data_IF_346056409812
#
_entry.id   IF_346056409812
#
_cell.length_a   1.000
_cell.length_b   1.000
_cell.length_c   1.000
_cell.angle_alpha   90.00
_cell.angle_beta   90.00
_cell.angle_gamma   90.00
#
_symmetry.space_group_name_H-M   'P 1'
#
loop_
_entity.id
_entity.type
_entity.pdbx_description
1 polymer ?
#
# COMPACT_ATOMS: atom_id res chain seq x y z
N UNK A 1 60.30 18.05 -34.09
CA UNK A 1 59.67 17.63 -32.26
C UNK A 1 58.02 17.29 -32.75
N UNK A 2 57.91 16.73 -31.88
CA UNK A 2 56.63 16.05 -32.52
C UNK A 2 55.86 16.16 -30.56
N UNK A 3 54.65 16.34 -30.67
CA UNK A 3 54.21 16.50 -29.77
C UNK A 3 53.06 15.76 -29.35
N UNK A 4 53.36 14.56 -28.39
CA UNK A 4 51.91 13.11 -27.90
C UNK A 4 50.81 14.30 -27.60
N UNK A 5 49.22 14.15 -28.23
CA UNK A 5 48.45 14.16 -27.66
C UNK A 5 47.84 13.31 -26.49
N UNK A 6 47.73 13.64 -25.24
CA UNK A 6 47.19 12.72 -24.47
C UNK A 6 45.91 12.83 -24.87
N UNK A 7 45.31 11.17 -24.50
CA UNK A 7 43.88 11.16 -24.53
C UNK A 7 43.71 11.25 -22.85
N UNK A 8 42.71 11.88 -22.36
CA UNK A 8 42.55 11.74 -21.19
C UNK A 8 40.86 11.17 -21.59
N UNK A 9 40.96 9.85 -21.08
CA UNK A 9 39.64 9.02 -21.02
C UNK A 9 38.79 10.08 -19.56
N UNK A 10 37.85 10.42 -19.99
CA UNK A 10 36.78 10.99 -19.05
C UNK A 10 36.03 9.44 -18.69
N UNK A 11 36.37 9.16 -17.48
CA UNK A 11 35.17 7.54 -16.57
C UNK A 11 34.07 8.56 -16.41
N UNK A 12 33.10 8.67 -17.28
CA UNK A 12 31.48 9.09 -16.35
C UNK A 12 31.20 7.65 -15.35
N UNK A 13 31.92 7.92 -14.10
CA UNK A 13 30.90 7.13 -12.81
C UNK A 13 29.63 7.48 -12.73
N UNK A 14 28.74 6.40 -13.52
CA UNK A 14 27.67 6.77 -13.32
C UNK A 14 27.14 5.92 -12.24
N UNK A 15 27.05 6.94 -11.06
CA UNK A 15 26.69 6.43 -9.75
C UNK A 15 25.41 5.59 -10.34
N UNK A 16 25.20 4.33 -10.22
CA UNK A 16 23.59 3.49 -9.89
C UNK A 16 23.34 3.83 -8.42
N UNK A 17 22.59 4.90 -8.17
CA UNK A 17 22.01 4.57 -7.04
C UNK A 17 20.82 3.66 -6.97
N UNK A 18 20.58 2.59 -5.63
CA UNK A 18 19.91 1.83 -5.99
C UNK A 18 18.90 2.31 -5.92
N UNK A 19 17.30 2.09 -6.74
CA UNK A 19 15.96 2.72 -6.35
C UNK A 19 16.09 1.55 -5.16
N UNK A 20 15.48 2.53 -4.49
CA UNK A 20 14.61 2.12 -3.42
C UNK A 20 12.83 1.34 -4.14
N UNK A 21 13.00 0.47 -4.90
CA UNK A 21 11.74 0.10 -5.18
C UNK A 21 11.13 0.15 -3.68
N UNK A 22 10.32 0.57 -3.06
CA UNK A 22 9.26 0.19 -2.34
C UNK A 22 8.73 -0.67 -2.70
N UNK A 23 8.47 -2.12 -3.07
CA UNK A 23 7.39 -3.15 -3.47
C UNK A 23 6.57 -3.21 -1.87
N UNK A 24 5.12 -2.51 -1.94
CA UNK A 24 4.27 -2.56 -0.84
C UNK A 24 3.70 -4.05 -0.96
N UNK A 25 3.58 -4.76 0.13
CA UNK A 25 3.18 -5.91 0.67
C UNK A 25 2.21 -6.28 -0.72
N UNK A 26 2.32 -7.89 -1.08
CA UNK A 26 1.76 -8.42 -1.91
C UNK A 26 0.27 -8.59 -1.17
N UNK A 27 -1.00 -7.98 -1.85
CA UNK A 27 -2.06 -7.89 -1.42
C UNK A 27 -2.62 -7.20 -0.42
N UNK A 28 -1.38 -6.18 -0.05
CA UNK A 28 -1.94 -4.83 0.76
C UNK A 28 -3.42 -3.99 -0.09
N UNK A 29 -4.51 -3.81 0.33
CA UNK A 29 -5.37 -2.89 -0.59
C UNK A 29 -4.77 -1.74 -1.33
N UNK A 30 -5.18 -1.80 -2.70
CA UNK A 30 -4.44 -0.53 -3.05
C UNK A 30 -3.43 -0.26 -3.65
N UNK A 31 -2.40 -1.33 -3.61
CA UNK A 31 -0.90 -1.21 -3.39
C UNK A 31 -0.23 -0.58 -4.69
N UNK A 32 -0.85 -1.05 -6.10
CA UNK A 32 -0.50 -0.52 -7.09
C UNK A 32 -0.67 1.26 -6.88
N UNK A 33 -1.94 1.73 -6.61
CA UNK A 33 -2.04 3.33 -6.43
C UNK A 33 -1.12 4.01 -5.93
N UNK A 34 -1.05 3.16 -4.44
CA UNK A 34 0.19 3.77 -3.71
C UNK A 34 1.77 4.14 -4.28
N UNK A 35 2.22 2.79 -4.90
CA UNK A 35 3.19 2.69 -5.48
C UNK A 35 3.62 3.43 -6.40
N UNK A 36 2.57 3.62 -7.15
CA UNK A 36 2.47 4.57 -8.60
C UNK A 36 2.50 5.92 -8.13
N UNK A 37 2.18 6.30 -6.89
CA UNK A 37 1.64 8.05 -6.30
C UNK A 37 2.87 8.13 -5.79
N UNK A 38 3.39 7.11 -5.04
CA UNK A 38 5.02 7.21 -4.18
C UNK A 38 6.11 7.77 -5.02
N UNK A 39 6.16 7.04 -6.39
CA UNK A 39 7.37 7.11 -7.26
C UNK A 39 6.66 8.62 -7.98
N UNK A 40 5.58 9.01 -8.20
CA UNK A 40 5.26 10.42 -8.80
C UNK A 40 5.54 11.28 -8.49
N UNK A 41 5.19 11.27 -7.13
CA UNK A 41 5.53 12.57 -6.25
C UNK A 41 6.57 11.90 -5.04
N UNK A 42 7.66 11.27 -5.31
CA UNK A 42 9.57 11.14 -4.33
C UNK A 42 8.66 10.79 -3.06
N UNK A 43 7.36 9.92 -2.49
CA UNK A 43 7.11 9.58 -1.32
C UNK A 43 7.64 7.65 -1.29
N UNK A 44 7.57 7.57 0.04
CA UNK A 44 7.52 6.15 0.33
C UNK A 44 6.24 5.86 0.74
N UNK A 45 5.98 4.45 -0.21
CA UNK A 45 4.78 3.78 -0.59
C UNK A 45 4.12 3.69 0.89
N UNK A 46 5.11 3.33 1.58
CA UNK A 46 4.31 2.49 3.30
C UNK A 46 4.04 3.91 3.65
N UNK A 47 4.99 4.46 3.78
CA UNK A 47 4.40 6.31 4.71
C UNK A 47 3.17 6.44 4.47
N UNK A 48 2.92 6.73 2.75
CA UNK A 48 1.30 7.48 2.38
C UNK A 48 0.57 6.22 2.93
N UNK A 49 0.71 4.82 2.82
CA UNK A 49 -0.31 4.11 2.85
C UNK A 49 -0.80 3.51 4.54
N UNK A 50 0.10 4.48 5.12
CA UNK A 50 0.24 4.16 6.99
C UNK A 50 -0.90 5.64 6.77
N UNK A 51 -0.74 6.78 6.31
CA UNK A 51 -1.44 7.93 6.21
C UNK A 51 -2.61 7.18 6.27
N UNK A 52 -3.22 6.99 4.99
CA UNK A 52 -4.37 6.19 4.38
C UNK A 52 -5.08 5.19 5.66
N UNK A 53 -4.25 4.43 6.25
CA UNK A 53 -4.90 3.44 7.17
C UNK A 53 -5.40 4.69 8.17
N UNK A 54 -4.40 5.31 8.92
CA UNK A 54 -4.97 6.18 9.91
C UNK A 54 -6.18 7.08 9.82
N UNK A 55 -6.15 7.97 8.40
CA UNK A 55 -7.20 8.85 7.98
C UNK A 55 -8.49 8.37 7.90
N UNK A 56 -8.97 6.90 7.62
CA UNK A 56 -9.94 6.19 7.15
C UNK A 56 -9.94 4.49 6.82
N UNK A 57 -9.03 4.40 7.80
CA UNK A 57 -8.97 2.81 8.07
C UNK A 57 -8.69 1.93 6.33
N UNK A 58 -8.03 2.53 5.52
CA UNK A 58 -8.27 2.17 3.81
C UNK A 58 -9.98 1.92 3.27
N UNK A 59 -10.92 2.85 3.81
CA UNK A 59 -12.00 2.72 3.58
C UNK A 59 -11.65 4.23 2.52
N UNK A 60 -12.31 3.56 1.27
CA UNK A 60 -12.99 4.20 -0.25
C UNK A 60 -13.71 5.25 -0.07
N UNK A 61 -14.78 4.87 0.60
CA UNK A 61 -16.17 5.63 0.98
C UNK A 61 -16.54 6.58 2.27
N UNK A 62 -15.22 6.31 3.19
CA UNK A 62 -15.41 6.99 4.36
C UNK A 62 -15.21 8.94 3.83
N UNK A 63 -16.63 9.51 5.03
CA UNK A 63 -16.53 11.02 4.79
C UNK A 63 -16.61 11.18 6.07
N UNK A 64 -16.02 12.26 6.48
CA UNK A 64 -15.64 12.96 7.78
C UNK A 64 -16.37 13.94 8.03
N UNK A 65 -17.23 14.37 9.42
CA UNK A 65 -17.83 15.62 10.07
C UNK A 65 -17.16 16.48 9.38
N UNK A 66 -16.08 17.23 9.08
CA UNK A 66 -15.50 17.87 8.75
C UNK A 66 -15.35 17.91 6.33
N UNK A 67 -16.26 17.33 6.21
CA UNK A 67 -16.44 16.94 4.80
C UNK A 67 -14.96 16.35 4.11
N UNK A 68 -14.20 15.51 4.80
CA UNK A 68 -12.87 15.10 4.09
C UNK A 68 -13.13 13.70 3.84
N UNK A 69 -12.67 13.35 2.39
CA UNK A 69 -13.21 12.23 1.45
C UNK A 69 -12.49 11.58 1.29
N UNK A 70 -13.15 10.10 0.96
CA UNK A 70 -12.00 9.11 0.65
C UNK A 70 -10.57 8.88 1.66
N UNK A 71 -10.16 7.50 0.98
CA UNK A 71 -8.87 6.95 1.71
C UNK A 71 -7.55 7.93 2.45
N UNK A 72 -7.61 8.80 1.59
CA UNK A 72 -6.47 9.76 2.48
C UNK A 72 -7.54 11.37 3.32
N UNK A 73 -8.01 11.34 3.28
CA UNK A 73 -9.28 12.09 3.96
C UNK A 73 -9.02 13.56 3.59
N UNK A 74 -9.54 13.63 1.84
CA UNK A 74 -8.91 15.15 1.41
C UNK A 74 -10.66 16.01 1.12
N UNK A 75 -10.26 17.12 2.13
CA UNK A 75 -11.13 18.37 2.48
C UNK A 75 -11.85 18.70 1.60
N UNK A 76 -13.05 18.18 0.83
CA UNK A 76 -13.71 19.10 0.36
C UNK A 76 -14.60 20.23 0.48
N UNK A 77 -14.62 21.63 -0.23
CA UNK A 77 -13.73 21.51 -1.30
C UNK A 77 -12.31 22.27 -1.18
N UNK A 78 -12.04 22.71 -0.63
CA UNK A 78 -11.05 23.20 0.20
C UNK A 78 -9.84 22.85 -0.55
N UNK A 79 -9.02 21.62 0.06
CA UNK A 79 -7.77 20.99 -0.26
C UNK A 79 -8.38 19.92 -1.80
N UNK A 80 -9.33 19.94 -2.36
CA UNK A 80 -9.28 19.12 -3.31
C UNK A 80 -9.65 20.14 -4.59
N UNK A 81 -9.93 21.40 -4.59
CA UNK A 81 -9.47 22.59 -5.59
C UNK A 81 -8.56 23.03 -5.51
N UNK A 82 -7.39 23.13 -4.41
CA UNK A 82 -5.93 23.30 -4.45
C UNK A 82 -5.06 22.44 -5.46
N UNK A 83 -5.52 21.02 -5.32
CA UNK A 83 -5.21 20.18 -5.81
C UNK A 83 -5.78 19.89 -6.92
N UNK A 84 -6.89 20.71 -7.61
CA UNK A 84 -7.44 20.76 -9.11
C UNK A 84 -7.97 19.23 -8.84
N UNK A 85 -8.97 18.82 -8.02
CA UNK A 85 -10.07 18.01 -8.18
C UNK A 85 -11.08 18.52 -7.91
N UNK A 86 -12.38 18.50 -9.33
CA UNK A 86 -13.24 19.70 -9.42
C UNK A 86 -14.24 18.62 -9.57
N UNK A 87 -14.45 17.33 -9.19
CA UNK A 87 -15.50 16.77 -9.04
C UNK A 87 -15.39 15.87 -7.74
N UNK A 88 -16.46 16.10 -6.70
CA UNK A 88 -16.64 15.33 -5.29
C UNK A 88 -16.26 13.94 -5.28
N UNK A 89 -17.08 13.38 -5.95
CA UNK A 89 -17.25 11.58 -7.00
C UNK A 89 -16.00 11.38 -7.49
N UNK A 90 -14.67 12.13 -7.86
CA UNK A 90 -13.32 11.67 -8.14
C UNK A 90 -13.06 11.45 -6.79
N UNK A 91 -12.95 11.79 -5.58
CA UNK A 91 -12.41 11.52 -4.38
C UNK A 91 -13.05 10.22 -3.60
N UNK A 92 -14.12 9.52 -4.57
CA UNK A 92 -13.91 8.20 -3.80
C UNK A 92 -13.75 7.21 -5.03
N UNK A 93 -12.55 7.17 -5.43
CA UNK A 93 -11.74 6.56 -6.59
C UNK A 93 -10.42 6.12 -6.07
N UNK A 94 -10.47 5.10 -5.43
CA UNK A 94 -8.80 5.31 -4.62
C UNK A 94 -7.83 5.45 -5.09
N UNK A 95 -7.13 5.55 -6.67
CA UNK A 95 -6.28 5.71 -7.31
C UNK A 95 -6.55 7.25 -7.46
N UNK A 96 -7.21 7.99 -7.83
CA UNK A 96 -7.15 9.47 -7.52
C UNK A 96 -7.40 10.09 -6.49
N UNK A 97 -8.11 9.65 -5.18
CA UNK A 97 -7.88 9.78 -3.86
C UNK A 97 -6.16 9.99 -3.33
N UNK A 98 -5.90 9.06 -3.37
CA UNK A 98 -4.05 7.89 -2.77
C UNK A 98 -3.25 9.16 -3.54
N UNK A 99 -3.32 9.70 -4.88
CA UNK A 99 -2.23 10.48 -5.39
C UNK A 99 -2.68 12.14 -5.01
N UNK A 100 -3.37 12.34 -4.95
CA UNK A 100 -4.31 13.54 -4.51
C UNK A 100 -3.50 14.03 -2.50
N UNK A 101 -3.80 12.74 -2.05
CA UNK A 101 -3.07 13.16 -0.48
C UNK A 101 -1.69 12.91 -0.86
N UNK A 102 -0.91 11.78 -1.54
CA UNK A 102 0.16 12.05 -1.72
C UNK A 102 1.05 13.02 -2.42
N UNK A 103 0.71 13.77 -3.29
CA UNK A 103 0.69 14.63 -3.83
C UNK A 103 0.74 16.10 -2.82
N UNK A 104 -0.20 16.30 -1.93
CA UNK A 104 -0.60 16.94 -1.00
C UNK A 104 0.33 17.12 0.29
N UNK A 105 0.88 15.94 0.63
CA UNK A 105 1.97 15.33 1.87
C UNK A 105 3.58 15.70 0.47
N UNK A 106 3.75 15.50 -0.53
CA UNK A 106 5.01 15.94 -0.76
C UNK A 106 4.76 17.46 -0.95
N UNK A 107 3.77 18.65 -1.33
CA UNK A 107 3.92 19.86 -1.27
C UNK A 107 4.22 20.68 0.76
N UNK A 108 3.48 19.87 1.07
CA UNK A 108 3.78 20.24 2.88
C UNK A 108 5.11 19.50 2.96
N UNK A 109 5.79 18.89 2.50
CA UNK A 109 7.16 18.40 2.98
C UNK A 109 8.19 19.06 2.59
N UNK A 110 7.83 19.45 1.21
CA UNK A 110 8.95 20.91 0.54
C UNK A 110 8.43 22.22 1.26
N UNK A 111 7.09 22.31 2.07
CA UNK A 111 7.48 23.93 2.26
C UNK A 111 7.92 23.68 3.91
N UNK A 112 7.99 22.59 4.68
CA UNK A 112 8.03 22.56 5.53
C UNK A 112 10.16 21.91 5.96
N UNK A 113 9.80 21.59 5.08
CA UNK A 113 11.40 20.55 5.18
C UNK A 113 11.84 19.38 6.06
N UNK A 114 10.38 19.23 6.80
CA UNK A 114 10.47 18.21 7.96
C UNK A 114 9.04 17.10 7.43
N UNK A 115 9.07 15.79 7.00
CA UNK A 115 8.20 14.77 8.01
C UNK A 115 7.03 15.40 8.50
N UNK A 116 7.87 15.27 9.72
CA UNK A 116 6.82 15.57 11.10
C UNK A 116 5.85 16.92 11.00
N UNK A 117 6.46 17.58 10.25
CA UNK A 117 5.94 19.40 10.38
C UNK A 117 4.53 19.39 9.29
N UNK A 118 5.37 18.29 7.89
CA UNK A 118 4.54 18.20 6.81
C UNK A 118 2.88 17.51 7.24
N UNK A 119 3.08 16.47 8.40
CA UNK A 119 2.00 15.39 8.90
C UNK A 119 1.65 16.54 9.60
N UNK A 120 1.80 17.37 10.49
CA UNK A 120 1.19 18.14 11.45
C UNK A 120 0.35 18.86 10.82
N UNK A 121 0.86 19.55 9.24
CA UNK A 121 0.58 20.75 8.60
C UNK A 121 -0.91 19.86 8.07
N UNK A 122 -0.89 18.42 7.70
CA UNK A 122 -1.68 17.75 6.85
C UNK A 122 -2.71 17.82 7.80
N UNK A 123 -2.94 17.10 9.00
CA UNK A 123 -3.95 17.10 10.16
C UNK A 123 -4.39 18.62 10.47
N UNK A 124 -3.68 19.36 11.20
CA UNK A 124 -4.07 20.27 11.51
C UNK A 124 -4.02 21.82 10.93
N UNK A 125 -3.80 21.42 9.66
CA UNK A 125 -3.80 22.56 8.66
C UNK A 125 -2.36 23.22 8.81
N UNK A 126 -2.29 23.89 7.59
CA UNK A 126 -0.56 24.30 7.10
C UNK A 126 -0.02 25.70 7.84
N UNK A 127 -1.06 26.78 8.55
CA UNK A 127 -0.92 27.51 8.79
C UNK A 127 -0.55 27.77 9.80
N UNK A 128 -1.22 27.18 10.77
CA UNK A 128 -1.11 26.64 12.47
C UNK A 128 0.28 26.20 12.86
N UNK A 129 1.20 25.62 11.30
CA UNK A 129 2.19 24.78 11.65
C UNK A 129 3.27 25.89 10.75
N UNK A 130 2.88 26.62 10.67
CA UNK A 130 3.78 28.32 9.84
C UNK A 130 4.15 29.19 10.85
N UNK A 131 2.95 29.35 11.66
CA UNK A 131 3.07 30.23 13.08
C UNK A 131 3.91 30.02 13.90
N UNK A 132 3.83 28.74 14.12
CA UNK A 132 5.24 28.64 15.30
C UNK A 132 6.41 27.63 15.07
N UNK A 133 6.23 27.16 13.55
CA UNK A 133 7.54 26.75 13.64
C UNK A 133 7.63 25.18 14.16
N UNK A 134 6.25 24.56 14.97
CA UNK A 134 6.56 23.67 15.92
C UNK A 134 5.59 22.29 15.75
N UNK A 135 5.89 21.39 15.84
CA UNK A 135 5.03 20.62 16.03
C UNK A 135 3.36 20.70 17.10
N UNK A 136 2.46 20.83 16.93
CA UNK A 136 1.54 21.35 17.68
C UNK A 136 0.98 19.98 18.09
N UNK A 137 1.22 20.11 19.84
CA UNK A 137 0.54 19.46 20.79
C UNK A 137 -0.73 17.89 19.81
N UNK A 138 -1.70 19.03 19.67
CA UNK A 138 -2.73 18.30 19.00
C UNK A 138 -2.62 17.07 17.68
N UNK A 139 -1.19 17.31 16.87
CA UNK A 139 -0.58 16.97 16.19
C UNK A 139 0.28 15.50 16.37
N UNK A 140 0.42 15.56 17.81
CA UNK A 140 1.34 14.18 18.51
C UNK A 140 1.14 12.90 18.82
N UNK A 141 -0.40 12.74 18.76
CA UNK A 141 -0.99 11.84 18.68
C UNK A 141 -1.38 11.46 17.20
N UNK A 142 -1.75 11.83 16.30
CA UNK A 142 -1.75 11.29 15.13
C UNK A 142 -0.29 10.89 14.27
N UNK A 143 0.54 12.14 14.97
CA UNK A 143 1.87 11.63 13.91
C UNK A 143 2.19 10.27 14.39
N UNK A 144 2.37 10.09 15.96
CA UNK A 144 2.73 8.52 16.93
C UNK A 144 1.93 7.48 16.11
N UNK A 145 0.82 7.63 15.60
CA UNK A 145 -0.22 6.80 15.11
C UNK A 145 0.26 6.23 13.52
N UNK A 146 0.81 7.27 12.99
CA UNK A 146 1.40 7.15 11.54
C UNK A 146 2.67 6.43 11.62
N UNK A 147 3.30 6.99 12.63
CA UNK A 147 4.80 6.19 12.48
C UNK A 147 4.46 4.81 12.90
N UNK A 148 3.50 4.29 14.01
CA UNK A 148 3.34 3.40 14.27
C UNK A 148 3.27 2.53 13.30
N UNK A 149 1.62 3.05 12.58
CA UNK A 149 1.49 1.74 11.55
C UNK A 149 2.60 1.63 10.76
N UNK A 150 3.31 3.22 9.91
CA UNK A 150 4.06 2.62 9.00
C UNK A 150 5.57 1.44 9.04
N UNK A 151 5.91 1.64 10.29
CA UNK A 151 6.40 0.60 11.12
C UNK A 151 6.07 -0.67 10.78
N UNK A 152 4.46 -1.17 11.23
CA UNK A 152 3.99 -2.02 10.95
C UNK A 152 3.87 -2.48 9.74
N UNK A 153 3.91 -1.74 8.99
CA UNK A 153 3.27 -1.99 7.09
C UNK A 153 4.63 -2.92 6.67
N UNK A 154 5.84 -2.01 7.24
CA UNK A 154 7.36 -2.21 7.01
C UNK A 154 8.14 -3.93 7.19
N UNK A 155 7.72 -3.49 8.74
CA UNK A 155 7.82 -4.76 9.67
C UNK A 155 6.92 -6.06 9.07
N UNK A 156 5.79 -5.73 8.89
CA UNK A 156 4.98 -6.91 7.39
C UNK A 156 5.57 -7.74 6.59
N UNK A 157 5.69 -6.09 5.51
CA UNK A 157 6.27 -6.52 4.29
C UNK A 157 7.67 -7.09 4.29
N UNK A 158 8.65 -7.11 5.32
CA UNK A 158 9.90 -7.61 5.30
C UNK A 158 9.34 -9.50 5.89
N UNK A 159 8.63 -9.30 6.47
CA UNK A 159 8.32 -10.74 6.70
C UNK A 159 7.37 -11.19 5.92
N UNK A 160 6.55 -10.76 4.91
CA UNK A 160 6.11 -11.00 3.83
C UNK A 160 7.28 -11.28 2.96
N UNK A 161 8.42 -11.02 2.70
CA UNK A 161 9.24 -11.65 1.72
C UNK A 161 10.17 -12.48 2.02
N UNK A 162 10.08 -12.68 3.35
CA UNK A 162 10.75 -13.97 4.05
C UNK A 162 10.05 -15.03 3.94
N UNK A 163 8.11 -14.76 4.24
CA UNK A 163 7.14 -15.99 4.07
C UNK A 163 6.57 -15.71 2.79
N UNK A 164 6.81 -15.41 1.60
CA UNK A 164 6.18 -14.95 0.23
C UNK A 164 6.97 -16.64 -0.63
N UNK A 165 8.37 -16.76 0.01
CA UNK A 165 8.75 -17.50 -0.77
C UNK A 165 8.20 -19.25 -0.16
N UNK A 166 7.41 -18.99 1.12
CA UNK A 166 6.46 -20.35 1.34
C UNK A 166 5.04 -20.08 1.06
N UNK A 167 4.37 -19.45 0.85
CA UNK A 167 3.27 -19.34 0.22
C UNK A 167 2.91 -18.53 -1.24
N UNK A 168 3.04 -18.67 -2.03
CA UNK A 168 3.32 -17.83 -3.27
C UNK A 168 1.91 -18.47 -4.06
N UNK A 169 0.83 -17.25 -3.56
CA UNK A 169 -0.64 -17.47 -4.32
C UNK A 169 -0.49 -17.78 -5.86
N UNK A 170 0.48 -17.48 -6.36
CA UNK A 170 0.64 -18.20 -7.73
C UNK A 170 0.81 -19.69 -7.85
N UNK A 171 1.14 -20.28 -6.95
CA UNK A 171 1.21 -21.93 -7.37
C UNK A 171 -0.15 -22.10 -7.19
N UNK A 172 -1.22 -21.74 -5.93
CA UNK A 172 -2.36 -21.82 -6.09
C UNK A 172 -2.86 -21.56 -7.56
N UNK A 173 -3.01 -20.39 -8.20
CA UNK A 173 -3.42 -19.96 -9.15
C UNK A 173 -3.12 -21.01 -10.54
N UNK A 174 -1.83 -21.51 -10.88
CA UNK A 174 -1.33 -22.61 -11.13
C UNK A 174 -1.95 -23.36 -11.51
N UNK A 175 -2.36 -24.17 -9.90
CA UNK A 175 -3.05 -25.74 -10.06
C UNK A 175 -4.36 -24.87 -10.94
N UNK A 176 -5.44 -24.14 -10.33
CA UNK A 176 -6.64 -23.73 -11.07
C UNK A 176 -6.47 -23.38 -12.41
N UNK A 177 -5.45 -23.25 -13.28
CA UNK A 177 -5.29 -23.24 -14.33
C UNK A 177 -4.91 -24.50 -15.51
N UNK A 178 -3.98 -25.05 -14.99
CA UNK A 178 -3.05 -26.10 -15.67
C UNK A 178 -3.78 -27.39 -15.40
N UNK A 179 -4.79 -27.83 -13.96
CA UNK A 179 -4.94 -29.05 -13.97
C UNK A 179 -6.43 -29.22 -14.25
N UNK A 180 -6.83 -29.65 -15.51
CA UNK A 180 -7.91 -30.15 -16.43
C UNK A 180 -8.94 -30.76 -16.16
N UNK A 181 -8.93 -31.77 -14.45
CA UNK A 181 -9.79 -32.68 -14.35
C UNK A 181 -10.58 -31.51 -13.16
N UNK A 182 -11.49 -31.10 -12.98
CA UNK A 182 -11.85 -30.57 -11.37
C UNK A 182 -11.68 -31.28 -10.20
N UNK A 183 -12.15 -32.28 -10.05
CA UNK A 183 -11.94 -33.16 -8.99
C UNK A 183 -10.44 -32.89 -8.53
N UNK A 184 -9.42 -33.47 -9.41
CA UNK A 184 -8.41 -33.40 -9.10
C UNK A 184 -7.61 -31.85 -8.79
N UNK A 185 -7.95 -31.00 -9.29
CA UNK A 185 -7.58 -29.59 -9.06
C UNK A 185 -8.35 -29.18 -7.65
N UNK A 186 -9.30 -29.25 -7.44
CA UNK A 186 -9.83 -28.95 -6.13
C UNK A 186 -9.19 -29.89 -5.00
N UNK A 187 -8.81 -31.02 -5.55
CA UNK A 187 -8.16 -31.90 -4.16
C UNK A 187 -7.08 -31.14 -4.10
N UNK A 188 -5.76 -31.22 -5.27
CA UNK A 188 -4.61 -30.13 -5.32
C UNK A 188 -4.77 -28.68 -4.38
N UNK A 189 -5.63 -28.01 -5.00
CA UNK A 189 -5.98 -26.95 -3.75
C UNK A 189 -6.14 -27.13 -2.44
N UNK A 190 -7.12 -27.66 -2.12
CA UNK A 190 -7.36 -28.26 -0.29
C UNK A 190 -5.71 -28.67 0.12
N UNK A 191 -5.02 -29.68 -0.56
CA UNK A 191 -3.73 -29.97 -0.02
C UNK A 191 -2.63 -29.19 -0.13
N UNK A 192 -2.74 -28.21 -1.07
CA UNK A 192 -2.33 -27.18 -0.71
C UNK A 192 -2.35 -25.72 0.01
N UNK A 193 -3.42 -25.82 0.10
CA UNK A 193 -3.81 -25.16 1.83
C UNK A 193 -3.67 -25.71 2.44
N UNK A 194 -3.65 -26.97 2.85
CA UNK A 194 -3.82 -27.65 4.58
C UNK A 194 -1.54 -27.30 4.70
N UNK A 195 -0.86 -27.43 3.59
CA UNK A 195 0.42 -27.03 3.94
C UNK A 195 0.81 -25.66 4.30
N UNK A 196 0.18 -24.91 3.52
CA UNK A 196 0.59 -22.86 3.01
C UNK A 196 -0.29 -22.84 3.91
N UNK A 197 -1.54 -22.55 4.34
CA UNK A 197 -2.59 -21.93 4.92
C UNK A 197 -2.03 -21.39 6.62
N UNK A 198 -0.88 -22.03 6.99
CA UNK A 198 -0.67 -21.76 8.30
C UNK A 198 0.88 -20.76 7.79
N UNK A 199 1.30 -19.87 6.89
CA UNK A 199 2.33 -19.51 6.95
C UNK A 199 2.00 -18.55 5.87
N UNK A 200 0.84 -18.40 5.27
CA UNK A 200 0.16 -17.32 4.81
C UNK A 200 0.11 -16.04 5.51
N UNK A 201 0.26 -15.06 4.83
CA UNK A 201 -0.24 -13.78 5.92
C UNK A 201 -1.80 -13.82 5.51
N UNK A 202 -2.25 -12.48 6.12
CA UNK A 202 -4.32 -12.59 5.75
C UNK A 202 -4.36 -12.07 4.81
N UNK A 203 -3.30 -10.96 4.38
CA UNK A 203 -3.65 -10.44 3.12
C UNK A 203 -3.38 -11.27 2.11
N UNK A 204 -2.65 -12.21 2.20
CA UNK A 204 -2.65 -13.35 0.83
C UNK A 204 -3.91 -14.01 1.33
N UNK A 205 -4.27 -14.46 1.92
CA UNK A 205 -5.21 -14.99 2.37
C UNK A 205 -6.53 -14.09 1.89
N UNK A 206 -6.52 -13.18 2.00
CA UNK A 206 -7.77 -12.46 1.67
C UNK A 206 -7.55 -12.13 -0.10
N UNK A 207 -6.72 -11.80 -0.33
CA UNK A 207 -6.45 -12.50 -2.04
C UNK A 207 -7.10 -13.16 -2.37
N UNK A 208 -6.23 -14.31 -1.95
CA UNK A 208 -6.80 -15.96 -2.43
C UNK A 208 -8.06 -15.88 -2.09
N UNK A 209 -8.29 -15.64 -1.22
CA UNK A 209 -10.72 -15.55 -1.55
C UNK A 209 -11.24 -14.81 -2.43
N UNK A 210 -10.74 -13.93 -2.37
CA UNK A 210 -11.07 -12.99 -3.48
C UNK A 210 -10.80 -13.54 -5.14
N UNK A 211 -10.07 -14.78 -5.19
CA UNK A 211 -9.60 -15.42 -6.51
C UNK A 211 -9.86 -16.55 -6.83
N UNK A 212 -10.37 -17.09 -5.41
CA UNK A 212 -10.65 -18.48 -6.14
C UNK A 212 -11.46 -19.17 -7.10
N UNK A 213 -12.55 -18.14 -6.88
CA UNK A 213 -13.69 -18.25 -8.28
C UNK A 213 -13.42 -17.92 -9.24
N UNK A 214 -12.17 -17.38 -9.68
CA UNK A 214 -11.65 -17.37 -11.15
C UNK A 214 -10.72 -18.32 -11.38
N UNK A 215 -10.02 -18.67 -10.46
CA UNK A 215 -9.72 -19.73 -10.81
C UNK A 215 -9.47 -21.02 -11.03
N UNK A 216 -10.69 -21.51 -10.06
CA UNK A 216 -11.28 -22.65 -9.82
C UNK A 216 -12.80 -22.64 -10.48
N UNK A 217 -13.83 -21.94 -10.41
CA UNK A 217 -14.48 -21.85 -10.98
C UNK A 217 -15.56 -23.06 -10.38
N UNK A 218 -16.28 -24.33 -11.61
CA UNK A 218 -16.82 -24.81 -10.84
C UNK A 218 -16.34 -26.21 -10.46
N UNK A 219 -15.12 -25.73 -9.81
CA UNK A 219 -14.18 -26.67 -9.29
C UNK A 219 -14.23 -26.40 -7.60
N UNK A 220 -14.87 -25.48 -7.06
CA UNK A 220 -15.02 -25.16 -6.28
C UNK A 220 -16.93 -24.71 -6.04
N UNK A 221 -17.89 -25.48 -6.46
CA UNK A 221 -18.74 -25.63 -6.82
C UNK A 221 -19.64 -25.89 -5.21
N UNK A 222 -19.27 -26.44 -4.31
CA UNK A 222 -19.15 -26.30 -2.59
C UNK A 222 -18.82 -25.66 -2.09
N UNK A 223 -18.07 -24.68 -2.84
CA UNK A 223 -17.18 -23.73 -1.62
C UNK A 223 -16.13 -24.28 -0.77
N UNK A 224 -15.80 -25.35 -1.21
CA UNK A 224 -15.37 -26.21 0.01
C UNK A 224 -13.46 -25.49 0.16
N UNK A 225 -12.83 -25.11 -1.30
CA UNK A 225 -11.91 -24.25 -1.11
C UNK A 225 -11.86 -22.78 -0.52
N UNK A 226 -12.89 -22.47 -1.20
CA UNK A 226 -13.33 -20.76 -0.49
C UNK A 226 -13.54 -20.92 1.35
N UNK A 227 -14.41 -21.37 2.04
CA UNK A 227 -14.43 -22.03 3.27
C UNK A 227 -12.92 -22.30 4.09
N UNK A 228 -12.63 -23.65 3.47
CA UNK A 228 -11.49 -23.30 3.51
C UNK A 228 -10.10 -21.99 4.12
N UNK A 229 -10.31 -21.02 3.22
CA UNK A 229 -9.49 -19.73 3.28
C UNK A 229 -10.96 -19.06 3.99
N UNK A 230 -11.65 -18.91 4.45
CA UNK A 230 -12.23 -18.71 4.94
C UNK A 230 -11.85 -18.62 6.65
N UNK A 231 -11.77 -19.94 6.87
CA UNK A 231 -11.48 -20.42 8.31
C UNK A 231 -10.04 -19.93 8.38
N UNK A 232 -9.05 -20.56 7.64
CA UNK A 232 -7.78 -19.63 7.86
C UNK A 232 -7.67 -18.12 8.56
N UNK A 233 -8.37 -17.56 7.52
CA UNK A 233 -7.96 -15.71 8.03
C UNK A 233 -8.90 -15.51 9.03
N UNK A 234 -10.03 -16.52 9.54
CA UNK A 234 -10.78 -16.18 10.68
C UNK A 234 -9.94 -16.58 12.12
N UNK A 235 -9.38 -17.70 12.22
CA UNK A 235 -8.33 -18.29 12.97
C UNK A 235 -6.90 -17.12 13.73
N UNK A 236 -6.80 -16.28 12.13
CA UNK A 236 -5.31 -15.61 12.50
C UNK A 236 -6.24 -14.00 12.88
N UNK A 237 -7.27 -14.01 12.83
CA UNK A 237 -7.68 -12.42 13.19
C UNK A 237 -8.64 -12.52 14.82
N UNK A 238 -8.12 -13.80 14.99
CA UNK A 238 -8.90 -14.38 16.57
C UNK A 238 -7.63 -14.70 17.59
N UNK A 239 -6.29 -14.49 16.74
CA UNK A 239 -4.67 -14.71 17.63
C UNK A 239 -4.68 -13.14 18.34
N UNK A 240 -4.81 -12.63 19.58
CA UNK A 240 -4.03 -11.68 20.18
C UNK A 240 -2.58 -11.23 19.85
#
# INVERSE_FOLDING_TARGET
MKIPYLLTSFFFFFSAHPEVRAELIYGFPYSQCFEQSATRHGLDATFIAAVASVESGLDPMAVSSANALGLMQIKWPLTAKELNILKREDLFDPCINIDAGARYLAQLNRRFASSLLALAAYHVGPTRVDDTKLVPARALSYIEKILKEEKLIKVTEQLSEQVAYRCDPADLKRLGLTTHDPRKRKSEALTWLDEHQSVCSVSQLIFIKNRVQVWFGTSDSDGAISDKVVAAISVRNLTP
#
